data_IF_460247167808
#
_entry.id   IF_460247167808
#
_cell.length_a   1.000
_cell.length_b   1.000
_cell.length_c   1.000
_cell.angle_alpha   90.00
_cell.angle_beta   90.00
_cell.angle_gamma   90.00
#
_symmetry.space_group_name_H-M   'P 1'
#
loop_
_entity.id
_entity.type
_entity.pdbx_description
1 polymer ?
#
# COMPACT_ATOMS: atom_id res chain seq x y z
N UNK A 1 41.46 39.16 -62.49
CA UNK A 1 41.47 38.96 -61.16
C UNK A 1 40.33 38.75 -60.46
N UNK A 2 39.29 38.73 -60.79
CA UNK A 2 37.57 38.85 -60.39
C UNK A 2 37.24 37.47 -60.80
N UNK A 3 37.11 36.84 -61.82
CA UNK A 3 36.42 35.69 -61.91
C UNK A 3 36.70 33.88 -60.47
N UNK A 4 38.25 34.45 -60.30
CA UNK A 4 38.94 33.31 -59.44
C UNK A 4 38.44 33.54 -57.67
N UNK A 5 37.83 34.82 -57.90
CA UNK A 5 37.15 35.11 -56.41
C UNK A 5 35.49 34.27 -55.93
N UNK A 6 34.99 34.60 -57.46
CA UNK A 6 33.52 33.86 -57.08
C UNK A 6 33.52 32.29 -57.15
N UNK A 7 34.04 31.99 -57.94
CA UNK A 7 34.57 30.22 -57.77
C UNK A 7 34.86 30.00 -56.35
N UNK A 8 35.82 30.21 -55.83
CA UNK A 8 35.85 29.83 -54.29
C UNK A 8 34.72 30.31 -53.63
N UNK A 9 34.30 31.04 -53.83
CA UNK A 9 33.31 31.14 -53.07
C UNK A 9 32.17 30.67 -52.78
N UNK A 10 31.60 30.01 -53.88
CA UNK A 10 30.83 29.01 -54.15
C UNK A 10 30.80 27.36 -53.88
N UNK A 11 32.09 27.23 -54.03
CA UNK A 11 32.69 26.20 -53.19
C UNK A 11 32.73 25.89 -52.08
N UNK A 12 33.23 27.12 -51.24
CA UNK A 12 33.23 27.29 -49.79
C UNK A 12 31.62 26.97 -49.15
N UNK A 13 30.99 27.42 -49.82
CA UNK A 13 29.17 27.48 -49.29
C UNK A 13 29.06 26.07 -49.49
N UNK A 14 29.50 25.25 -50.38
CA UNK A 14 28.45 23.71 -51.15
C UNK A 14 29.26 23.23 -49.96
N UNK A 15 30.75 23.55 -49.91
CA UNK A 15 31.26 22.68 -48.46
C UNK A 15 30.89 22.92 -47.28
N UNK A 16 30.38 24.17 -46.86
CA UNK A 16 29.59 24.80 -45.72
C UNK A 16 28.76 23.96 -45.71
N UNK A 17 27.54 23.82 -46.37
CA UNK A 17 26.03 23.62 -46.35
C UNK A 17 26.20 22.02 -46.31
N UNK A 18 26.86 21.05 -47.29
CA UNK A 18 27.79 20.06 -46.99
C UNK A 18 28.19 19.25 -45.78
N UNK A 19 28.41 20.00 -45.18
CA UNK A 19 29.52 19.62 -43.60
C UNK A 19 27.61 19.88 -42.53
N UNK A 20 26.93 20.98 -42.43
CA UNK A 20 25.68 21.66 -41.94
C UNK A 20 24.83 20.12 -42.27
N UNK A 21 24.75 19.78 -43.45
CA UNK A 21 24.00 18.29 -43.48
C UNK A 21 24.57 17.20 -43.21
N UNK A 22 25.83 17.04 -42.68
CA UNK A 22 26.12 15.41 -42.50
C UNK A 22 25.91 15.78 -41.22
N UNK A 23 26.51 16.69 -40.55
CA UNK A 23 26.59 17.18 -38.98
C UNK A 23 24.79 16.91 -38.89
N UNK A 24 24.15 17.16 -39.25
CA UNK A 24 22.46 17.18 -38.98
C UNK A 24 22.03 16.02 -39.59
N UNK A 25 22.67 15.23 -40.17
CA UNK A 25 22.17 13.80 -40.44
C UNK A 25 22.84 12.67 -39.47
N UNK A 26 24.31 13.33 -38.99
CA UNK A 26 24.96 12.75 -37.93
C UNK A 26 23.81 13.00 -36.48
N UNK A 27 23.62 14.17 -36.57
CA UNK A 27 22.64 14.19 -35.38
C UNK A 27 20.83 13.52 -35.34
N UNK A 28 20.92 13.40 -36.78
CA UNK A 28 19.96 12.60 -36.71
C UNK A 28 19.77 10.98 -36.45
N UNK A 29 20.96 10.84 -36.59
CA UNK A 29 21.83 9.44 -35.95
C UNK A 29 22.03 9.45 -34.17
N UNK A 30 21.08 10.35 -33.77
CA UNK A 30 21.04 10.38 -32.34
C UNK A 30 19.75 9.45 -31.85
N UNK A 31 20.77 8.11 -30.99
CA UNK A 31 20.31 7.08 -30.38
C UNK A 31 18.39 6.85 -31.07
N UNK A 32 18.96 5.70 -32.00
CA UNK A 32 18.00 4.62 -31.35
C UNK A 32 18.27 3.70 -30.56
N UNK A 33 18.17 4.05 -29.26
CA UNK A 33 17.68 3.39 -28.91
C UNK A 33 17.16 2.36 -28.75
N UNK A 34 17.53 1.27 -29.28
CA UNK A 34 17.03 -0.06 -29.80
C UNK A 34 16.38 -0.48 -27.84
N UNK A 35 15.06 -0.52 -27.92
CA UNK A 35 13.77 -1.00 -26.88
C UNK A 35 14.28 -2.35 -27.14
N UNK A 36 14.78 -3.22 -25.74
CA UNK A 36 14.76 -4.90 -25.97
C UNK A 36 14.21 -5.25 -24.93
N UNK A 37 12.94 -5.82 -26.09
CA UNK A 37 12.37 -7.16 -25.57
C UNK A 37 12.89 -8.57 -24.56
N UNK A 38 13.23 -8.52 -23.74
CA UNK A 38 13.70 -9.29 -23.29
C UNK A 38 13.15 -10.71 -23.00
N UNK A 39 11.85 -10.47 -22.09
CA UNK A 39 10.53 -11.45 -22.43
C UNK A 39 8.90 -11.16 -22.33
N UNK A 40 8.49 -11.81 -23.09
CA UNK A 40 7.11 -11.46 -23.35
C UNK A 40 6.34 -12.52 -23.42
N UNK A 41 5.26 -12.97 -22.64
CA UNK A 41 4.18 -14.01 -22.56
C UNK A 41 3.07 -13.50 -22.86
N UNK A 42 2.30 -13.97 -23.80
CA UNK A 42 0.64 -13.57 -23.99
C UNK A 42 -0.25 -15.40 -23.95
N UNK A 43 0.65 -16.15 -23.34
CA UNK A 43 0.43 -17.67 -22.99
C UNK A 43 -0.76 -18.51 -24.12
N UNK A 44 -0.15 -17.52 -25.58
CA UNK A 44 -0.54 -19.03 -26.60
C UNK A 44 -0.13 -20.11 -26.79
N UNK A 45 -0.91 -20.75 -27.67
CA UNK A 45 -0.81 -22.37 -27.58
C UNK A 45 0.52 -22.73 -27.89
N UNK A 46 1.24 -23.42 -27.15
CA UNK A 46 2.55 -24.08 -26.70
C UNK A 46 3.38 -23.39 -25.60
N UNK A 47 2.71 -22.35 -24.41
CA UNK A 47 2.86 -22.07 -23.82
C UNK A 47 3.52 -23.20 -22.90
N UNK A 48 3.22 -24.24 -22.59
CA UNK A 48 3.57 -25.25 -21.63
C UNK A 48 5.21 -25.67 -21.75
N UNK A 49 5.50 -25.53 -23.35
CA UNK A 49 7.09 -25.86 -23.98
C UNK A 49 8.14 -24.41 -22.93
N UNK A 50 7.47 -22.91 -22.75
CA UNK A 50 8.31 -22.24 -22.12
C UNK A 50 8.71 -22.15 -21.28
N UNK A 51 7.11 -22.92 -19.88
CA UNK A 51 6.67 -22.83 -18.60
C UNK A 51 7.36 -24.47 -17.72
N UNK A 52 7.46 -24.28 -16.72
CA UNK A 52 7.77 -25.50 -16.07
C UNK A 52 6.76 -25.26 -14.93
N UNK A 53 5.93 -26.08 -14.62
CA UNK A 53 5.39 -26.40 -13.67
C UNK A 53 6.41 -27.44 -12.51
N UNK A 54 6.38 -26.59 -11.80
CA UNK A 54 7.11 -27.09 -9.97
C UNK A 54 6.36 -28.68 -9.77
N UNK A 55 7.37 -29.48 -8.85
CA UNK A 55 7.11 -30.80 -7.83
C UNK A 55 7.10 -30.54 -6.68
N UNK A 56 7.32 -28.87 -6.46
CA UNK A 56 7.35 -28.76 -4.90
C UNK A 56 5.76 -28.54 -4.68
N UNK A 57 5.34 -29.16 -3.13
CA UNK A 57 4.55 -29.33 -2.53
C UNK A 57 3.45 -30.38 -3.09
N UNK A 58 4.13 -31.11 -4.28
CA UNK A 58 3.19 -32.35 -4.70
C UNK A 58 3.19 -33.67 -3.61
N UNK A 59 3.85 -33.93 -3.27
CA UNK A 59 3.59 -34.84 -2.25
C UNK A 59 3.17 -34.93 -0.93
N UNK A 60 2.72 -33.54 -0.95
CA UNK A 60 2.04 -33.48 0.03
C UNK A 60 0.20 -33.52 -0.49
N UNK A 61 0.52 -33.41 -1.71
CA UNK A 61 -1.18 -32.88 -1.94
C UNK A 61 -1.48 -31.86 -2.23
N UNK A 62 -0.55 -30.82 -1.86
CA UNK A 62 -0.53 -29.03 -1.85
C UNK A 62 -0.74 -28.53 -3.11
N UNK A 63 0.25 -29.02 -3.97
CA UNK A 63 0.29 -28.19 -5.14
C UNK A 63 -1.04 -28.32 -6.17
N UNK A 64 -1.00 -27.16 -6.67
CA UNK A 64 -2.06 -26.83 -7.55
C UNK A 64 -1.37 -26.80 -9.43
N UNK A 65 -2.66 -26.70 -10.01
CA UNK A 65 -1.96 -26.70 -11.46
C UNK A 65 -2.81 -25.62 -12.19
N UNK A 66 -2.41 -25.43 -13.57
CA UNK A 66 -3.07 -23.63 -14.14
C UNK A 66 -3.97 -24.55 -15.48
N UNK A 67 -5.19 -24.00 -16.08
CA UNK A 67 -5.83 -24.13 -16.87
C UNK A 67 -5.43 -22.92 -17.94
N UNK A 68 -5.17 -23.31 -19.09
CA UNK A 68 -5.20 -22.48 -20.36
C UNK A 68 -6.54 -21.97 -20.28
N UNK A 69 -6.69 -20.71 -20.81
CA UNK A 69 -8.05 -20.24 -20.40
C UNK A 69 -8.46 -18.61 -20.36
N UNK A 70 -9.26 -18.07 -21.00
CA UNK A 70 -9.76 -16.68 -21.49
C UNK A 70 -10.38 -16.39 -20.16
N UNK A 71 -11.09 -17.55 -19.28
CA UNK A 71 -11.62 -17.14 -17.93
C UNK A 71 -13.21 -17.04 -18.52
N UNK A 72 -14.17 -16.48 -17.62
CA UNK A 72 -15.92 -16.15 -17.52
C UNK A 72 -16.66 -15.45 -18.57
N UNK A 73 -15.36 -14.02 -18.08
CA UNK A 73 -15.80 -12.58 -19.04
C UNK A 73 -14.98 -12.09 -19.44
N UNK A 74 -14.06 -12.85 -20.50
CA UNK A 74 -13.11 -11.93 -21.42
C UNK A 74 -13.60 -10.85 -22.62
N UNK A 75 -13.08 -9.84 -22.66
CA UNK A 75 -13.16 -8.92 -23.32
C UNK A 75 -12.74 -9.40 -24.83
N UNK A 76 -11.98 -10.64 -24.76
CA UNK A 76 -11.30 -11.19 -25.93
C UNK A 76 -11.40 -12.86 -25.63
N UNK A 77 -12.28 -13.75 -26.15
CA UNK A 77 -11.99 -15.18 -26.29
C UNK A 77 -10.91 -15.72 -26.46
N UNK A 78 -10.25 -15.25 -27.53
CA UNK A 78 -8.97 -15.83 -28.03
C UNK A 78 -7.55 -15.50 -26.70
N UNK A 79 -8.04 -14.35 -26.21
CA UNK A 79 -6.84 -13.60 -25.44
C UNK A 79 -7.02 -14.79 -23.82
N UNK A 80 -5.78 -15.23 -23.49
CA UNK A 80 -5.80 -16.79 -23.25
C UNK A 80 -4.98 -16.30 -22.16
N UNK A 81 -5.35 -16.15 -20.70
CA UNK A 81 -4.18 -16.72 -20.08
C UNK A 81 -4.01 -17.74 -19.05
N UNK A 82 -3.22 -17.68 -17.93
CA UNK A 82 -3.04 -19.28 -17.33
C UNK A 82 -3.73 -18.91 -16.00
N UNK A 83 -5.06 -19.71 -15.39
CA UNK A 83 -5.71 -19.73 -14.46
C UNK A 83 -4.97 -20.62 -13.13
N UNK A 84 -5.10 -20.19 -12.39
CA UNK A 84 -5.26 -20.89 -11.02
C UNK A 84 -5.99 -21.89 -11.09
N UNK A 85 -5.98 -23.56 -10.69
CA UNK A 85 -6.61 -24.33 -10.58
C UNK A 85 -6.22 -26.08 -9.95
N UNK A 86 -6.63 -26.22 -8.30
CA UNK A 86 -8.19 -25.81 -7.87
C UNK A 86 -7.91 -25.27 -6.27
N UNK A 87 -8.59 -24.91 -5.81
CA UNK A 87 -8.86 -24.41 -4.55
C UNK A 87 -7.89 -25.06 -3.41
N UNK A 88 -7.13 -24.31 -2.31
CA UNK A 88 -6.28 -24.37 -1.22
C UNK A 88 -5.23 -24.86 -1.54
N UNK A 89 -4.25 -24.73 -2.71
CA UNK A 89 -3.30 -25.00 -3.04
C UNK A 89 -2.56 -24.28 -3.41
N UNK A 90 -0.73 -24.69 -3.52
CA UNK A 90 0.29 -23.69 -3.87
C UNK A 90 0.75 -23.62 -5.02
N UNK A 91 0.12 -22.77 -5.82
CA UNK A 91 0.95 -22.54 -7.39
C UNK A 91 2.46 -22.35 -7.42
N UNK A 92 2.87 -22.95 -8.31
CA UNK A 92 4.48 -22.91 -8.55
C UNK A 92 4.60 -23.37 -9.95
N UNK A 93 4.78 -22.36 -10.64
CA UNK A 93 5.61 -21.93 -12.37
C UNK A 93 6.89 -21.04 -12.50
N UNK A 94 7.55 -21.35 -13.27
CA UNK A 94 8.67 -20.88 -13.92
C UNK A 94 8.93 -20.78 -15.17
N UNK A 95 9.08 -19.50 -16.03
CA UNK A 95 10.13 -19.81 -17.16
C UNK A 95 11.57 -19.28 -17.06
N UNK A 96 12.32 -19.99 -17.96
CA UNK A 96 13.56 -19.62 -18.11
C UNK A 96 13.45 -18.37 -19.49
N UNK A 97 14.22 -17.31 -19.14
CA UNK A 97 14.79 -16.66 -19.82
C UNK A 97 16.07 -16.15 -20.44
N UNK A 98 15.92 -15.20 -21.55
CA UNK A 98 17.28 -14.84 -21.68
C UNK A 98 18.11 -14.22 -20.34
N UNK A 99 19.40 -14.48 -20.16
CA UNK A 99 19.74 -13.85 -19.06
C UNK A 99 20.22 -12.87 -18.82
N UNK A 100 20.29 -11.64 -18.04
CA UNK A 100 19.78 -9.97 -18.59
C UNK A 100 20.71 -9.24 -17.34
N UNK A 101 21.46 -8.23 -17.27
CA UNK A 101 21.18 -7.61 -16.27
C UNK A 101 20.80 -5.90 -16.32
N UNK A 102 19.94 -5.32 -15.74
CA UNK A 102 19.56 -4.14 -14.92
C UNK A 102 20.92 -3.32 -15.14
N UNK A 103 21.90 -3.58 -15.12
CA UNK A 103 22.69 -2.49 -15.40
C UNK A 103 22.95 -1.12 -16.25
N UNK A 104 22.72 0.15 -15.88
CA UNK A 104 23.02 1.39 -17.16
C UNK A 104 21.86 1.16 -17.88
N UNK A 105 20.86 0.39 -17.42
CA UNK A 105 19.15 0.32 -17.82
C UNK A 105 18.11 0.23 -17.21
N UNK A 106 16.69 1.02 -17.45
CA UNK A 106 15.78 0.86 -16.82
C UNK A 106 15.50 -0.59 -17.37
N UNK A 107 14.74 -1.17 -15.54
CA UNK A 107 13.96 -2.44 -15.80
C UNK A 107 12.78 -2.24 -15.70
N UNK A 108 11.78 -2.62 -16.84
CA UNK A 108 10.43 -2.74 -16.49
C UNK A 108 9.85 -4.56 -16.35
N UNK A 109 8.94 -4.27 -15.06
CA UNK A 109 8.14 -5.63 -15.08
C UNK A 109 6.80 -5.42 -15.30
N UNK A 110 6.43 -5.95 -15.95
CA UNK A 110 4.63 -5.72 -16.21
C UNK A 110 4.11 -7.31 -16.36
N UNK A 111 2.95 -7.29 -15.59
CA UNK A 111 1.63 -8.27 -16.38
C UNK A 111 0.56 -7.74 -15.95
N UNK A 112 -0.19 -8.63 -16.50
CA UNK A 112 -1.94 -8.62 -16.28
C UNK A 112 -2.47 -9.50 -15.25
N UNK A 113 -3.27 -9.18 -14.53
CA UNK A 113 -4.10 -10.45 -13.46
C UNK A 113 -5.44 -9.79 -13.41
N UNK A 114 -6.51 -10.93 -13.09
CA UNK A 114 -7.57 -10.77 -13.31
C UNK A 114 -8.01 -11.49 -11.95
N UNK A 115 -8.49 -11.41 -11.07
CA UNK A 115 -8.99 -12.23 -9.56
C UNK A 115 -10.85 -12.47 -10.13
N UNK A 116 -11.16 -13.78 -11.10
CA UNK A 116 -12.22 -13.65 -11.63
C UNK A 116 -13.05 -14.33 -10.45
N UNK A 117 -12.62 -15.24 -9.35
CA UNK A 117 -12.78 -15.63 -8.08
C UNK A 117 -13.13 -14.25 -6.70
N UNK A 118 -14.41 -14.96 -6.10
CA UNK A 118 -14.15 -13.71 -4.71
C UNK A 118 -12.59 -14.48 -3.90
N UNK A 119 -11.48 -13.97 -4.11
CA UNK A 119 -10.52 -13.85 -3.50
C UNK A 119 -10.55 -13.74 -2.46
N UNK A 120 -10.56 -14.53 -1.36
CA UNK A 120 -10.06 -14.36 0.39
C UNK A 120 -9.05 -13.96 0.88
N UNK A 121 -8.36 -14.85 0.51
CA UNK A 121 -7.03 -14.94 0.47
C UNK A 121 -6.12 -16.06 -0.45
N UNK A 122 -5.34 -14.92 -0.89
CA UNK A 122 -4.16 -15.52 -1.83
C UNK A 122 -3.23 -14.07 -2.54
N UNK A 123 -2.00 -14.48 -2.79
CA UNK A 123 -1.11 -13.84 -3.44
C UNK A 123 -1.43 -13.71 -5.13
N UNK A 124 -1.16 -12.65 -5.49
CA UNK A 124 -1.91 -12.70 -7.30
C UNK A 124 0.20 -11.87 -7.92
N UNK A 125 1.32 -12.36 -7.12
CA UNK A 125 2.28 -11.65 -7.57
C UNK A 125 3.31 -12.52 -8.36
N UNK A 126 4.53 -11.89 -9.06
CA UNK A 126 5.43 -12.45 -9.80
C UNK A 126 6.76 -11.99 -8.92
N UNK A 127 7.66 -13.04 -9.25
CA UNK A 127 8.76 -13.36 -8.82
C UNK A 127 10.02 -12.98 -9.82
N UNK A 128 11.45 -12.34 -10.20
CA UNK A 128 12.14 -12.53 -10.63
C UNK A 128 13.27 -13.38 -9.98
N UNK A 129 13.90 -14.42 -10.80
CA UNK A 129 15.08 -15.22 -9.99
C UNK A 129 16.16 -14.98 -10.54
N UNK A 130 17.55 -15.36 -9.79
CA UNK A 130 18.59 -14.94 -10.79
C UNK A 130 19.39 -16.06 -9.89
N UNK A 131 20.53 -16.31 -10.85
CA UNK A 131 21.64 -17.75 -10.87
C UNK A 131 20.50 -18.85 -11.60
N UNK A 132 21.23 -19.87 -11.02
CA UNK A 132 20.93 -21.64 -11.46
C UNK A 132 19.44 -21.72 -10.36
N UNK A 133 18.12 -21.49 -11.08
CA UNK A 133 16.93 -22.21 -10.35
C UNK A 133 16.64 -23.78 -10.54
N UNK A 134 16.70 -24.83 -10.02
CA UNK A 134 15.82 -25.55 -10.69
C UNK A 134 14.53 -25.32 -10.51
N UNK A 135 13.91 -25.53 -12.06
CA UNK A 135 12.10 -24.93 -11.93
C UNK A 135 11.67 -26.17 -11.31
N UNK A 136 11.85 -27.49 -11.49
CA UNK A 136 11.10 -28.43 -10.81
C UNK A 136 11.07 -28.69 -9.10
N UNK A 137 11.75 -27.85 -8.84
CA UNK A 137 12.03 -27.48 -7.07
C UNK A 137 11.50 -26.12 -6.86
N UNK A 138 11.01 -25.29 -7.73
CA UNK A 138 10.49 -23.76 -7.34
C UNK A 138 9.75 -23.69 -6.52
N UNK A 139 9.54 -22.84 -5.44
CA UNK A 139 8.67 -22.62 -4.23
C UNK A 139 9.60 -21.90 -3.48
N UNK A 140 8.52 -21.39 -2.18
CA UNK A 140 8.72 -20.17 -1.38
C UNK A 140 10.11 -19.49 -0.95
N UNK A 141 10.76 -20.59 -0.98
CA UNK A 141 11.92 -20.67 0.09
C UNK A 141 13.31 -20.48 -1.28
N UNK A 142 12.24 -20.54 -2.24
CA UNK A 142 13.66 -20.16 -3.94
C UNK A 142 14.07 -18.33 -3.52
N UNK A 143 14.81 -18.44 -3.51
CA UNK A 143 15.94 -16.77 -3.63
C UNK A 143 14.93 -16.38 -4.93
N UNK A 144 15.56 -14.97 -5.12
CA UNK A 144 14.56 -14.24 -6.30
C UNK A 144 14.80 -12.41 -6.08
N UNK A 145 14.99 -11.63 -6.93
CA UNK A 145 15.84 -10.52 -6.93
C UNK A 145 14.54 -9.14 -6.68
N UNK A 146 13.74 -9.63 -7.44
CA UNK A 146 12.52 -8.68 -6.87
C UNK A 146 11.39 -10.11 -6.89
N UNK A 147 10.13 -9.80 -6.01
CA UNK A 147 8.64 -9.83 -5.95
C UNK A 147 8.26 -8.52 -6.06
N UNK A 148 7.12 -8.90 -6.97
CA UNK A 148 6.64 -7.71 -7.03
C UNK A 148 4.61 -8.21 -7.37
N UNK A 149 3.86 -7.40 -7.18
CA UNK A 149 2.26 -7.39 -7.42
C UNK A 149 1.39 -7.62 -6.09
N UNK A 150 -0.08 -8.16 -6.65
CA UNK A 150 -0.52 -7.56 -5.69
C UNK A 150 -0.84 -8.95 -4.37
N UNK A 151 -1.18 -8.73 -3.12
CA UNK A 151 -1.48 -9.87 -2.34
C UNK A 151 -2.67 -9.63 -1.07
N UNK A 152 -3.76 -10.50 -1.32
CA UNK A 152 -5.26 -10.37 -0.91
C UNK A 152 -5.19 -11.50 0.56
N UNK A 153 -5.56 -11.27 1.32
CA UNK A 153 -6.17 -11.83 2.35
C UNK A 153 -6.60 -11.46 3.89
N UNK A 154 -8.03 -11.98 3.31
CA UNK A 154 -9.21 -11.13 4.34
C UNK A 154 -9.37 -9.57 3.75
N UNK A 155 -9.87 -8.72 4.86
CA UNK A 155 -10.06 -7.46 5.03
C UNK A 155 -8.43 -6.88 5.44
N UNK A 156 -8.10 -7.40 5.99
CA UNK A 156 -6.59 -6.73 6.45
C UNK A 156 -5.63 -6.55 5.73
N UNK A 157 -5.30 -7.63 4.99
CA UNK A 157 -4.12 -7.28 3.80
C UNK A 157 -4.65 -7.64 2.34
N UNK A 158 -4.44 -6.08 1.54
CA UNK A 158 -4.71 -6.04 0.35
C UNK A 158 -3.35 -5.10 0.16
N UNK A 159 -2.59 -5.88 -0.17
CA UNK A 159 -1.22 -4.89 -0.03
C UNK A 159 -0.42 -5.37 -1.60
N UNK A 160 0.06 -3.78 -2.25
CA UNK A 160 0.88 -4.21 -3.65
C UNK A 160 2.39 -4.67 -2.75
N UNK A 161 2.84 -5.84 -2.87
CA UNK A 161 3.98 -6.18 -2.41
C UNK A 161 5.48 -5.67 -3.64
N UNK A 162 6.21 -5.00 -3.09
CA UNK A 162 7.38 -4.61 -4.14
C UNK A 162 8.63 -5.24 -3.11
N UNK A 163 9.49 -5.99 -2.97
CA UNK A 163 10.00 -6.41 -1.85
C UNK A 163 11.67 -6.93 -2.80
N UNK A 164 12.44 -6.24 -2.58
CA UNK A 164 14.14 -6.09 -3.33
C UNK A 164 14.99 -6.97 -2.70
N UNK A 165 15.89 -8.23 -2.98
CA UNK A 165 16.77 -8.72 -2.47
C UNK A 165 17.93 -8.10 -2.73
N UNK A 166 18.67 -7.67 -1.33
CA UNK A 166 19.92 -7.23 -1.35
C UNK A 166 20.84 -7.97 -0.35
N UNK A 167 22.11 -8.48 -1.31
CA UNK A 167 23.06 -8.77 -0.27
C UNK A 167 22.36 -10.73 0.26
N UNK A 168 21.51 -10.94 -0.17
CA UNK A 168 20.95 -12.25 0.48
C UNK A 168 19.89 -12.30 1.23
N UNK A 169 19.59 -10.88 1.44
CA UNK A 169 18.29 -10.53 2.90
C UNK A 169 16.94 -9.96 1.37
N UNK A 170 16.24 -9.94 2.00
CA UNK A 170 14.28 -9.54 1.33
C UNK A 170 14.13 -8.14 1.81
N UNK A 171 14.36 -7.35 0.98
CA UNK A 171 13.70 -5.50 1.86
C UNK A 171 12.59 -5.59 1.34
N UNK A 172 10.90 -5.63 1.86
CA UNK A 172 9.91 -5.14 1.48
C UNK A 172 9.83 -3.48 1.72
N UNK A 173 9.46 -2.85 0.92
CA UNK A 173 8.86 -1.87 0.29
C UNK A 173 8.57 -1.14 1.72
N UNK A 174 8.64 -0.15 2.54
CA UNK A 174 8.22 0.77 3.78
C UNK A 174 6.56 1.20 3.90
N UNK A 175 6.77 1.42 2.34
CA UNK A 175 4.78 2.16 1.68
C UNK A 175 4.08 0.83 2.01
N UNK A 176 2.79 1.79 2.68
CA UNK A 176 1.70 0.67 2.45
C UNK A 176 0.85 0.98 1.25
N UNK A 177 1.19 0.25 0.22
CA UNK A 177 0.48 0.44 -1.20
C UNK A 177 -0.40 -0.83 -0.98
N UNK A 178 -1.69 -0.24 -2.16
CA UNK A 178 -2.87 -0.81 -1.76
C UNK A 178 -3.43 -1.36 -3.12
N UNK A 179 -3.81 -2.60 -3.58
CA UNK A 179 -4.08 -3.16 -4.91
C UNK A 179 -5.75 -3.49 -5.04
N UNK A 180 -5.66 -3.57 -6.08
CA UNK A 180 -7.33 -3.25 -7.10
C UNK A 180 -7.71 -4.79 -6.47
N UNK A 181 -8.87 -4.57 -6.21
CA UNK A 181 -9.69 -5.72 -5.38
C UNK A 181 -10.82 -6.33 -6.12
N UNK A 182 -10.97 -5.21 -7.45
CA UNK A 182 -12.66 -5.81 -8.29
C UNK A 182 -11.76 -7.20 -8.86
N UNK A 183 -13.31 -7.71 -10.19
CA UNK A 183 -13.00 -8.94 -10.40
C UNK A 183 -12.35 -8.77 -12.24
N UNK A 184 -12.24 -7.74 -12.62
CA UNK A 184 -11.57 -7.14 -14.41
C UNK A 184 -10.49 -7.19 -14.21
N UNK A 185 -9.56 -7.31 -15.25
CA UNK A 185 -7.70 -7.46 -15.84
C UNK A 185 -7.53 -6.27 -14.99
N UNK A 186 -6.44 -6.25 -14.58
CA UNK A 186 -5.47 -5.24 -14.18
C UNK A 186 -4.02 -5.57 -14.12
N UNK A 187 -3.74 -4.26 -14.93
CA UNK A 187 -2.16 -4.47 -15.22
C UNK A 187 -1.12 -3.67 -13.84
N UNK A 188 -0.21 -4.39 -13.29
CA UNK A 188 0.90 -3.84 -12.60
C UNK A 188 1.92 -4.19 -13.18
N UNK A 189 2.23 -2.96 -12.90
CA UNK A 189 4.13 -2.16 -14.03
C UNK A 189 4.79 -1.56 -12.60
N UNK A 190 6.18 -2.12 -12.31
CA UNK A 190 7.52 -1.98 -11.97
C UNK A 190 8.15 -1.20 -12.82
N UNK A 191 8.78 0.34 -12.45
CA UNK A 191 9.54 0.45 -13.20
C UNK A 191 10.96 0.48 -12.47
N UNK A 192 11.79 0.42 -12.31
CA UNK A 192 13.04 0.45 -12.31
C UNK A 192 14.30 0.92 -12.95
N UNK A 193 15.07 2.54 -12.78
CA UNK A 193 15.38 3.78 -13.15
C UNK A 193 17.10 2.97 -12.81
N UNK A 194 18.13 3.47 -13.98
CA UNK A 194 19.71 3.50 -13.46
C UNK A 194 19.68 4.16 -12.43
N UNK A 195 19.34 5.94 -11.85
CA UNK A 195 19.39 6.52 -10.73
C UNK A 195 19.06 6.01 -9.35
N UNK A 196 18.19 4.32 -9.04
CA UNK A 196 17.54 4.36 -8.01
C UNK A 196 16.39 4.56 -7.69
N UNK A 197 15.50 5.68 -9.03
CA UNK A 197 14.25 5.81 -8.84
C UNK A 197 13.36 4.72 -9.50
N UNK A 198 12.23 4.93 -9.05
CA UNK A 198 11.34 3.51 -8.99
C UNK A 198 10.09 4.49 -9.16
N UNK A 199 8.95 3.61 -9.80
CA UNK A 199 7.11 3.81 -10.10
C UNK A 199 6.83 3.12 -10.36
N UNK A 200 5.78 2.87 -10.06
CA UNK A 200 4.56 2.07 -9.87
C UNK A 200 3.39 2.08 -10.34
N UNK A 201 2.84 1.78 -11.61
CA UNK A 201 1.78 2.22 -12.20
C UNK A 201 1.05 1.14 -12.06
N UNK A 202 -0.74 1.23 -11.75
CA UNK A 202 -1.40 0.67 -11.99
C UNK A 202 -2.35 0.59 -13.27
N UNK A 203 -3.04 0.16 -14.07
CA UNK A 203 -3.06 0.44 -15.03
C UNK A 203 -3.42 1.52 -16.45
N UNK A 204 -1.91 1.74 -16.15
CA UNK A 204 -1.25 2.86 -17.05
C UNK A 204 -1.30 4.12 -16.35
N UNK A 205 -1.45 4.14 -14.96
CA UNK A 205 -1.67 5.19 -14.03
C UNK A 205 -0.54 5.07 -13.29
N UNK A 206 0.73 5.88 -13.03
CA UNK A 206 1.26 6.21 -11.63
C UNK A 206 0.79 6.38 -9.83
N UNK A 207 0.54 5.54 -9.45
CA UNK A 207 0.22 5.10 -8.43
C UNK A 207 1.41 5.49 -6.83
N UNK A 208 2.18 5.18 -7.40
CA UNK A 208 3.46 5.45 -6.32
C UNK A 208 4.86 5.67 -7.17
N UNK A 209 5.77 6.61 -6.74
CA UNK A 209 7.44 7.38 -7.44
C UNK A 209 7.81 7.47 -5.64
N UNK A 210 9.27 6.81 -6.34
CA UNK A 210 10.41 7.25 -5.17
C UNK A 210 11.42 6.45 -5.73
N UNK A 211 12.45 6.20 -4.51
CA UNK A 211 13.74 5.71 -4.63
C UNK A 211 14.17 4.73 -3.30
N UNK A 212 14.91 3.90 -4.18
CA UNK A 212 15.39 2.66 -3.48
C UNK A 212 15.93 3.34 -1.89
N UNK A 213 16.51 4.77 -1.83
CA UNK A 213 17.92 5.13 -1.37
C UNK A 213 16.72 5.43 0.24
N UNK A 214 15.21 5.55 0.33
CA UNK A 214 14.34 6.30 1.31
C UNK A 214 13.25 5.24 1.13
N UNK A 215 13.06 4.47 0.72
CA UNK A 215 11.64 3.58 0.94
C UNK A 215 11.89 2.22 1.15
N UNK A 216 12.83 2.28 1.03
CA UNK A 216 13.46 0.31 1.41
C UNK A 216 14.38 1.21 2.81
N UNK A 217 15.04 -0.23 3.54
CA UNK A 217 15.75 0.07 4.43
C UNK A 217 16.91 -0.87 4.63
N UNK A 218 17.44 -1.03 2.97
CA UNK A 218 18.72 -1.18 2.38
C UNK A 218 19.73 -1.14 2.86
N UNK A 219 19.85 0.27 3.03
CA UNK A 219 21.32 1.11 3.10
C UNK A 219 20.99 1.81 5.20
N UNK A 220 21.83 1.58 5.38
CA UNK A 220 21.64 2.76 7.09
C UNK A 220 21.53 3.65 6.60
N UNK A 221 20.94 4.84 7.19
CA UNK A 221 20.61 6.37 7.29
C UNK A 221 21.93 7.25 7.39
N UNK A 222 21.94 7.94 6.39
CA UNK A 222 22.97 8.98 5.91
C UNK A 222 23.62 9.91 6.66
N UNK A 223 22.33 9.98 7.47
CA UNK A 223 22.86 10.95 9.23
C UNK A 223 21.80 10.12 10.57
N UNK A 224 22.98 10.47 11.37
CA UNK A 224 22.40 9.72 12.69
C UNK A 224 22.07 11.18 14.01
N UNK A 225 21.57 11.41 15.02
CA UNK A 225 21.07 11.94 16.15
C UNK A 225 22.69 11.84 16.65
N UNK A 226 23.65 12.89 17.51
CA UNK A 226 24.77 13.12 17.78
C UNK A 226 24.15 12.85 19.46
N UNK A 227 24.03 11.53 19.91
CA UNK A 227 23.65 10.97 21.20
C UNK A 227 24.56 11.49 22.24
N UNK A 228 26.16 12.37 21.87
CA UNK A 228 26.86 12.63 22.67
C UNK A 228 27.22 14.11 22.95
N UNK A 229 26.03 14.61 21.97
CA UNK A 229 25.88 15.97 22.14
C UNK A 229 25.27 16.48 23.30
N UNK A 230 26.58 16.99 23.83
CA UNK A 230 25.44 18.25 25.10
C UNK A 230 25.17 19.52 24.66
N UNK A 231 24.28 20.32 24.95
CA UNK A 231 23.80 21.82 25.04
C UNK A 231 25.20 22.38 25.49
N UNK A 232 25.35 23.21 24.83
CA UNK A 232 26.43 24.36 25.14
C UNK A 232 26.75 25.00 26.48
N UNK A 233 27.05 25.27 27.57
CA UNK A 233 26.79 26.08 28.57
C UNK A 233 26.45 27.48 28.17
N UNK A 234 26.66 28.21 27.18
CA UNK A 234 26.55 29.70 26.20
C UNK A 234 25.14 29.26 25.41
N UNK A 235 24.37 28.44 25.62
CA UNK A 235 22.97 28.40 24.92
C UNK A 235 22.13 28.57 25.71
N UNK A 236 21.63 30.13 25.58
CA UNK A 236 20.27 30.26 26.11
C UNK A 236 18.80 30.21 25.27
N UNK A 237 17.93 29.44 26.28
CA UNK A 237 16.75 28.76 26.13
C UNK A 237 15.98 29.63 26.05
N UNK A 238 16.19 30.46 26.81
CA UNK A 238 15.10 31.41 27.51
C UNK A 238 14.50 32.55 26.26
N UNK A 239 13.44 32.51 25.74
CA UNK A 239 13.04 33.37 24.77
C UNK A 239 12.71 34.88 25.40
N UNK A 240 12.35 34.76 26.55
CA UNK A 240 12.27 35.88 27.99
C UNK A 240 12.92 35.87 29.16
N UNK A 241 13.94 36.91 29.08
CA UNK A 241 14.20 37.23 30.46
C UNK A 241 14.04 38.40 31.56
N UNK A 242 14.35 38.27 32.66
CA UNK A 242 14.32 39.40 33.27
C UNK A 242 14.71 40.79 32.85
N UNK A 243 14.32 42.14 33.03
CA UNK A 243 14.88 42.98 32.70
C UNK A 243 15.90 43.19 33.72
N UNK A 244 17.38 43.40 33.73
CA UNK A 244 18.20 43.30 34.52
C UNK A 244 18.47 44.80 34.62
N UNK A 245 17.95 45.87 33.94
CA UNK A 245 17.96 47.43 34.29
C UNK A 245 16.58 47.73 34.71
N UNK A 246 15.82 46.79 35.01
CA UNK A 246 14.30 47.37 36.06
C UNK A 246 15.15 47.20 37.59
N UNK A 247 14.85 48.68 38.07
CA UNK A 247 15.12 49.02 38.92
C UNK A 247 13.36 49.40 39.90
N UNK A 248 13.81 48.53 40.84
CA UNK A 248 12.65 48.97 41.82
C UNK A 248 12.70 49.78 42.44
N UNK A 249 11.07 50.93 41.79
CA UNK A 249 11.32 51.88 42.58
C UNK A 249 10.95 51.86 44.28
N UNK A 250 11.63 53.40 44.62
CA UNK A 250 11.92 53.53 46.06
C UNK A 250 10.42 53.86 46.57
N UNK A 251 10.42 53.34 48.01
CA UNK A 251 8.91 53.02 48.30
C UNK A 251 8.05 52.16 48.34
N UNK A 252 7.90 51.35 47.03
CA UNK A 252 7.24 50.59 46.01
C UNK A 252 6.65 49.41 47.66
N UNK A 253 7.47 48.87 48.00
CA UNK A 253 7.11 47.82 49.07
C UNK A 253 6.33 48.78 50.67
N UNK A 254 6.35 49.84 50.22
CA UNK A 254 5.69 50.82 51.52
C UNK A 254 4.77 50.93 51.30
N UNK A 255 3.80 50.43 50.21
CA UNK A 255 2.28 50.73 49.45
C UNK A 255 1.48 49.39 50.66
N UNK A 256 0.74 50.16 51.41
CA UNK A 256 -0.11 48.85 52.22
C UNK A 256 -1.02 48.56 51.28
N UNK A 257 -1.59 47.09 51.35
CA UNK A 257 -2.57 46.28 50.00
C UNK A 257 -3.78 47.55 50.57
N UNK A 258 -4.46 47.48 51.86
CA UNK A 258 -5.46 48.10 51.90
C UNK A 258 -5.29 49.73 53.08
N UNK A 259 -5.88 50.38 52.72
CA UNK A 259 -5.97 51.69 53.27
C UNK A 259 -7.39 52.27 53.76
N UNK A 260 -7.51 52.88 54.99
CA UNK A 260 -8.71 53.35 55.40
C UNK A 260 -9.30 53.91 54.56
N UNK A 261 -10.62 53.52 54.34
CA UNK A 261 -11.78 54.24 53.64
C UNK A 261 -11.89 55.63 53.64
N UNK A 262 -11.71 56.13 52.65
CA UNK A 262 -11.82 57.88 52.69
C UNK A 262 -13.35 58.01 53.11
N UNK A 263 -14.48 57.30 52.63
CA UNK A 263 -15.67 57.18 52.44
C UNK A 263 -16.11 57.11 54.12
N UNK A 264 -15.61 56.09 54.69
CA UNK A 264 -15.84 55.87 56.23
C UNK A 264 -16.07 56.82 56.92
N UNK A 265 -17.88 57.13 57.48
CA UNK A 265 -18.28 58.51 58.51
C UNK A 265 -18.15 57.68 59.76
N UNK A 266 -17.55 58.19 60.88
CA UNK A 266 -17.84 57.34 62.10
C UNK A 266 -18.99 57.66 62.09
N UNK A 267 -19.87 56.30 62.73
CA UNK A 267 -21.51 56.45 62.82
C UNK A 267 -21.56 57.47 64.29
N UNK A 268 -22.77 57.52 64.02
CA UNK A 268 -23.02 58.99 64.91
C UNK A 268 -23.80 58.77 66.16
N UNK A 269 -23.49 56.96 66.25
CA UNK A 269 -24.05 56.53 67.79
C UNK A 269 -22.98 56.21 68.51
N UNK A 270 -21.53 56.17 67.72
CA UNK A 270 -20.75 55.45 68.37
C UNK A 270 -20.22 55.87 69.61
N UNK A 271 -19.90 55.33 70.32
CA UNK A 271 -19.07 55.43 71.76
C UNK A 271 -17.80 55.52 72.23
N UNK A 272 -16.63 56.26 72.56
CA UNK A 272 -15.43 55.73 72.51
C UNK A 272 -15.10 55.40 74.16
N UNK A 273 -15.77 55.57 74.91
CA UNK A 273 -15.77 55.02 75.90
C UNK A 273 -16.31 53.65 76.25
N UNK A 274 -17.16 53.18 75.58
CA UNK A 274 -17.59 51.75 75.72
C UNK A 274 -17.06 50.59 74.33
N UNK A 275 -17.38 51.35 72.79
CA UNK A 275 -16.32 50.66 71.72
C UNK A 275 -14.90 50.98 71.38
N UNK A 276 -14.30 51.98 72.48
CA UNK A 276 -13.03 52.46 71.72
C UNK A 276 -12.74 53.15 70.59
N UNK A 277 -11.33 53.63 70.69
CA UNK A 277 -11.25 54.65 69.46
C UNK A 277 -11.45 53.96 68.25
N UNK A 278 -12.69 54.72 67.41
CA UNK A 278 -13.16 54.54 66.49
C UNK A 278 -11.88 54.82 65.24
N UNK A 279 -11.80 53.43 64.47
CA UNK A 279 -11.31 53.34 63.46
C UNK A 279 -11.59 53.63 62.04
N UNK A 280 -11.83 53.90 60.86
CA UNK A 280 -12.40 53.86 59.50
C UNK A 280 -12.22 51.94 59.30
N UNK A 281 -13.07 51.60 58.80
CA UNK A 281 -12.75 50.41 57.57
C UNK A 281 -11.70 50.49 56.87
N UNK A 282 -11.16 49.03 56.55
CA UNK A 282 -10.23 49.31 55.46
C UNK A 282 -10.73 49.09 54.28
N UNK A 283 -10.14 49.35 52.67
CA UNK A 283 -10.75 49.17 51.55
C UNK A 283 -9.12 49.11 51.04
N UNK A 284 -9.22 47.90 49.80
CA UNK A 284 -8.34 47.49 48.99
C UNK A 284 -7.38 49.16 48.35
N UNK A 285 -6.32 49.35 48.42
CA UNK A 285 -5.45 50.23 48.04
C UNK A 285 -5.37 50.49 46.37
N UNK A 286 -5.89 51.74 45.67
CA UNK A 286 -5.82 51.35 44.51
C UNK A 286 -4.05 51.55 44.32
N UNK A 287 -3.45 52.33 44.76
CA UNK A 287 -2.21 52.44 44.58
C UNK A 287 -0.98 51.03 44.62
N UNK A 288 -1.61 49.74 45.29
CA UNK A 288 -1.17 48.37 45.55
C UNK A 288 -1.04 47.44 44.61
N UNK A 289 0.30 47.47 43.85
CA UNK A 289 -0.08 47.09 42.56
C UNK A 289 0.56 45.67 42.66
N UNK A 290 0.56 44.95 43.84
CA UNK A 290 1.15 43.29 44.65
C UNK A 290 2.77 43.40 44.47
N UNK A 291 3.25 42.49 44.83
CA UNK A 291 4.26 42.26 45.35
C UNK A 291 5.31 42.79 43.85
N UNK A 292 6.39 43.72 44.12
CA UNK A 292 7.43 43.95 42.76
C UNK A 292 8.09 42.75 41.77
N UNK A 293 7.41 42.95 40.35
CA UNK A 293 8.01 41.94 39.89
C UNK A 293 9.00 42.18 38.42
N UNK A 294 9.96 41.98 38.28
CA UNK A 294 10.93 42.29 36.97
C UNK A 294 10.36 42.49 35.95
N UNK A 295 10.22 43.57 35.25
CA UNK A 295 9.65 43.49 33.79
C UNK A 295 10.32 42.19 32.95
N UNK A 296 9.44 41.34 32.36
CA UNK A 296 10.27 40.53 31.28
C UNK A 296 10.22 40.85 29.81
N UNK A 297 11.40 41.19 29.32
CA UNK A 297 12.09 41.39 28.27
C UNK A 297 12.39 40.54 27.31
N UNK A 298 12.40 40.28 26.37
CA UNK A 298 12.67 39.18 24.51
C UNK A 298 14.08 39.37 25.16
N UNK A 299 14.94 38.25 25.37
CA UNK A 299 16.53 37.52 25.48
C UNK A 299 17.27 38.35 24.21
N UNK A 300 18.11 39.03 24.44
CA UNK A 300 18.80 39.36 23.20
C UNK A 300 19.88 38.12 22.79
N UNK A 301 20.34 37.40 24.13
CA UNK A 301 21.03 36.15 23.58
C UNK A 301 19.92 34.84 23.15
N UNK A 302 18.99 34.95 23.28
CA UNK A 302 18.28 33.91 22.55
C UNK A 302 19.00 33.04 21.59
N UNK A 303 19.36 31.36 21.57
CA UNK A 303 19.99 31.04 20.26
C UNK A 303 19.16 29.89 19.83
N UNK A 304 17.17 29.87 20.17
CA UNK A 304 16.15 29.17 20.34
C UNK A 304 16.21 27.90 21.21
N UNK A 305 15.39 26.52 21.04
CA UNK A 305 15.41 25.66 21.50
C UNK A 305 16.94 24.95 21.10
N UNK A 306 17.45 24.34 21.88
CA UNK A 306 18.87 23.07 21.54
C UNK A 306 18.14 22.05 21.12
N UNK A 307 18.58 22.07 19.73
CA UNK A 307 18.21 20.42 19.39
C UNK A 307 19.47 19.45 19.18
N UNK A 308 19.33 18.71 19.65
CA UNK A 308 20.50 17.49 19.34
C UNK A 308 21.19 17.75 17.63
N UNK A 309 22.56 17.74 17.31
CA UNK A 309 22.68 18.00 15.84
C UNK A 309 22.91 16.52 15.53
N UNK A 310 22.58 16.45 13.96
CA UNK A 310 23.07 15.58 12.96
C UNK A 310 24.62 15.46 12.39
N UNK A 311 25.04 14.39 12.70
CA UNK A 311 25.99 14.12 12.46
C UNK A 311 26.20 12.23 11.21
N UNK A 312 27.44 12.74 10.25
CA UNK A 312 27.11 11.71 9.24
C UNK A 312 27.03 10.04 9.72
N UNK A 313 26.59 9.66 8.96
CA UNK A 313 26.76 8.04 9.71
C UNK A 313 28.29 7.50 9.38
N UNK A 314 28.87 6.98 10.39
CA UNK A 314 30.27 6.54 9.80
C UNK A 314 30.21 4.70 9.35
N UNK A 315 29.18 4.37 9.28
CA UNK A 315 28.73 2.89 8.94
C UNK A 315 27.75 2.93 7.26
N UNK A 316 27.61 4.14 6.85
CA UNK A 316 27.21 4.86 5.53
C UNK A 316 28.21 4.60 4.54
N UNK A 317 27.75 3.44 3.60
CA UNK A 317 28.61 3.27 2.61
C UNK A 317 27.13 3.91 1.78
N UNK A 318 27.84 4.44 0.60
CA UNK A 318 27.10 5.01 -0.80
C UNK A 318 27.37 3.50 -1.73
N UNK A 319 26.46 2.92 -2.35
CA UNK A 319 26.62 2.19 -3.77
C UNK A 319 25.54 2.44 -4.55
N UNK A 320 26.58 3.21 -5.53
CA UNK A 320 25.87 3.46 -6.71
C UNK A 320 25.40 2.38 -7.31
N UNK A 321 25.73 1.13 -7.32
CA UNK A 321 25.24 0.02 -8.32
C UNK A 321 23.82 -0.51 -7.67
N UNK A 322 22.86 0.12 -6.56
CA UNK A 322 21.93 -0.01 -5.37
C UNK A 322 20.73 -1.05 -6.39
N UNK A 323 20.54 -0.50 -7.40
CA UNK A 323 19.47 -0.51 -8.30
C UNK A 323 19.78 -1.76 -9.48
N UNK A 324 21.26 -2.04 -9.75
CA UNK A 324 21.44 -3.43 -10.12
C UNK A 324 20.91 -4.73 -9.49
N UNK A 325 19.86 -5.10 -9.92
CA UNK A 325 19.92 -6.53 -9.78
C UNK A 325 20.78 -7.74 -9.91
N UNK A 326 20.81 -8.82 -9.39
CA UNK A 326 21.29 -9.59 -9.47
C UNK A 326 20.81 -10.47 -10.49
N UNK A 327 21.91 -10.80 -12.08
CA UNK A 327 21.63 -11.21 -12.94
C UNK A 327 20.21 -12.17 -13.06
N UNK A 328 19.15 -11.39 -13.54
CA UNK A 328 17.89 -12.32 -14.04
C UNK A 328 17.75 -13.00 -14.83
N UNK A 329 17.30 -14.89 -14.55
CA UNK A 329 17.26 -15.81 -15.30
C UNK A 329 16.13 -16.51 -15.47
N UNK A 330 14.99 -16.56 -14.91
CA UNK A 330 14.04 -16.92 -14.99
C UNK A 330 12.83 -15.98 -14.35
N UNK A 331 11.44 -16.11 -14.81
CA UNK A 331 10.36 -15.31 -14.18
C UNK A 331 9.84 -16.10 -13.74
N UNK A 332 8.78 -16.46 -12.34
CA UNK A 332 7.71 -17.02 -11.92
C UNK A 332 6.92 -16.98 -11.33
N UNK A 333 5.67 -17.65 -10.99
CA UNK A 333 4.81 -17.30 -10.16
C UNK A 333 4.81 -18.33 -9.18
N UNK A 334 4.75 -17.87 -7.66
CA UNK A 334 5.02 -18.89 -6.39
C UNK A 334 3.89 -18.18 -5.69
N UNK A 335 2.67 -19.11 -5.93
CA UNK A 335 1.48 -18.23 -4.94
C UNK A 335 0.66 -19.08 -4.07
N UNK A 336 0.09 -18.80 -2.68
CA UNK A 336 -0.91 -19.56 -2.33
C UNK A 336 -2.24 -19.30 -2.39
N UNK A 337 -3.33 -19.90 -3.01
CA UNK A 337 -4.57 -19.64 -3.16
C UNK A 337 -5.39 -19.99 -2.41
N UNK A 338 -6.44 -19.67 -1.55
CA UNK A 338 -7.31 -20.67 -0.67
C UNK A 338 -8.94 -20.26 -1.94
N UNK A 339 -9.13 -19.62 -2.46
CA UNK A 339 -10.33 -19.58 -3.84
C UNK A 339 -9.15 -19.60 -5.08
N UNK A 340 -9.07 -20.66 -5.74
CA UNK A 340 -8.17 -20.57 -7.08
C UNK A 340 -9.39 -19.58 -8.27
N UNK A 341 -8.61 -19.32 -9.41
CA UNK A 341 -9.53 -18.75 -10.44
C UNK A 341 -8.71 -17.40 -10.98
N UNK A 342 -7.68 -16.91 -10.38
CA UNK A 342 -6.55 -16.00 -10.42
C UNK A 342 -6.33 -16.23 -12.17
N UNK A 343 -6.30 -15.37 -13.13
CA UNK A 343 -5.99 -15.74 -14.57
C UNK A 343 -4.68 -14.51 -14.62
N UNK A 344 -3.39 -14.86 -14.50
CA UNK A 344 -2.34 -14.68 -15.13
C UNK A 344 -2.03 -14.10 -17.00
N UNK A 345 -1.74 -13.31 -17.14
CA UNK A 345 -1.74 -13.09 -18.52
C UNK A 345 -0.63 -11.51 -18.61
N UNK A 346 -0.49 -11.61 -19.62
CA UNK A 346 0.45 -10.54 -20.55
C UNK A 346 1.83 -10.43 -19.53
N UNK A 347 2.74 -11.07 -19.37
CA UNK A 347 4.12 -11.17 -18.56
C UNK A 347 5.15 -10.08 -19.28
N UNK A 348 5.26 -9.39 -19.60
CA UNK A 348 6.24 -8.57 -19.61
C UNK A 348 7.67 -7.79 -18.87
N UNK A 349 8.70 -8.49 -19.45
CA UNK A 349 10.20 -7.78 -19.11
C UNK A 349 11.14 -6.89 -20.51
N UNK A 350 11.11 -5.91 -20.16
CA UNK A 350 11.98 -4.80 -21.21
C UNK A 350 12.60 -3.70 -20.31
N UNK A 351 13.39 -2.97 -21.28
CA UNK A 351 13.96 -1.67 -20.93
C UNK A 351 12.90 -0.61 -21.63
N UNK A 352 12.12 -0.40 -21.68
CA UNK A 352 11.46 0.82 -22.39
C UNK A 352 9.82 0.54 -22.02
N UNK A 353 9.71 1.82 -20.73
CA UNK A 353 8.09 2.60 -20.29
C UNK A 353 6.98 2.52 -21.23
N UNK A 354 7.07 3.20 -22.40
CA UNK A 354 6.69 3.37 -23.38
C UNK A 354 5.82 2.31 -24.29
N UNK A 355 6.91 1.52 -24.30
CA UNK A 355 6.32 -0.11 -25.26
C UNK A 355 5.09 -0.80 -23.93
N UNK A 356 6.20 -1.07 -22.76
CA UNK A 356 5.04 -1.52 -21.30
C UNK A 356 3.98 -1.04 -21.77
N UNK A 357 3.33 0.79 -21.55
CA UNK A 357 2.33 1.22 -21.91
C UNK A 357 1.54 0.87 -22.79
N UNK A 358 2.05 0.45 -24.59
CA UNK A 358 1.55 0.38 -25.52
C UNK A 358 0.90 -1.06 -25.10
N UNK A 359 1.45 -2.11 -24.53
CA UNK A 359 0.83 -3.32 -24.54
C UNK A 359 -0.26 -3.51 -23.88
N UNK A 360 -0.45 -2.95 -22.59
CA UNK A 360 -1.61 -2.77 -21.51
C UNK A 360 -2.98 -1.71 -22.39
N UNK A 361 -2.02 -0.91 -23.33
CA UNK A 361 -3.37 -0.04 -24.01
C UNK A 361 -4.32 -0.80 -25.15
N UNK A 362 -3.30 -2.13 -25.80
CA UNK A 362 -3.67 -2.60 -26.95
C UNK A 362 -5.26 -3.79 -25.59
N UNK A 363 -4.73 -3.65 -25.17
CA UNK A 363 -5.58 -5.31 -23.85
C UNK A 363 -6.52 -4.16 -23.48
N UNK A 364 -6.58 -2.84 -23.25
CA UNK A 364 -7.75 -2.43 -22.51
C UNK A 364 -8.55 -1.76 -23.66
N UNK A 365 -8.72 -1.91 -24.86
CA UNK A 365 -9.26 -1.80 -26.09
C UNK A 365 -10.14 -2.24 -25.72
N UNK A 366 -10.28 -3.52 -25.11
CA UNK A 366 -11.44 -4.68 -25.22
C UNK A 366 -12.08 -4.54 -23.58
N UNK A 367 -11.88 -3.29 -22.56
CA UNK A 367 -12.22 -3.39 -21.69
C UNK A 367 -13.37 -2.90 -21.34
N UNK A 368 -14.18 -2.35 -22.25
CA UNK A 368 -15.83 -2.37 -22.11
C UNK A 368 -16.38 -3.19 -22.27
N UNK A 369 -15.85 -4.43 -22.90
CA UNK A 369 -16.42 -5.46 -23.43
C UNK A 369 -16.42 -6.43 -22.52
N UNK A 370 -15.54 -6.34 -21.73
CA UNK A 370 -15.20 -7.41 -20.42
C UNK A 370 -15.88 -7.24 -19.60
N UNK A 371 -16.15 -5.53 -19.17
CA UNK A 371 -17.18 -4.93 -18.15
C UNK A 371 -18.52 -5.43 -18.78
N UNK A 372 -19.14 -5.54 -19.49
CA UNK A 372 -20.24 -5.66 -20.14
C UNK A 372 -20.58 -7.26 -20.00
N UNK A 373 -19.41 -7.99 -20.18
CA UNK A 373 -19.35 -9.65 -19.91
C UNK A 373 -19.45 -9.96 -18.61
N UNK A 374 -18.65 -9.06 -17.61
CA UNK A 374 -18.54 -9.41 -16.38
C UNK A 374 -20.25 -8.94 -15.49
N UNK A 375 -20.78 -8.04 -16.00
CA UNK A 375 -21.96 -7.30 -15.36
C UNK A 375 -23.10 -8.30 -15.94
N UNK A 376 -23.16 -9.13 -17.06
CA UNK A 376 -23.99 -9.84 -17.59
C UNK A 376 -24.10 -11.24 -16.54
N UNK A 377 -22.75 -11.83 -16.67
CA UNK A 377 -22.10 -12.85 -15.94
C UNK A 377 -22.54 -13.08 -14.23
N UNK A 378 -23.05 -11.60 -13.67
CA UNK A 378 -23.09 -11.00 -12.20
C UNK A 378 -24.88 -11.16 -12.60
N UNK A 379 -25.47 -10.75 -13.23
CA UNK A 379 -26.66 -10.56 -13.26
C UNK A 379 -27.17 -11.70 -13.67
N UNK A 380 -26.61 -13.08 -14.52
CA UNK A 380 -26.99 -14.17 -14.24
C UNK A 380 -27.09 -14.97 -13.20
N UNK A 381 -26.01 -14.62 -12.65
CA UNK A 381 -25.45 -15.41 -11.29
C UNK A 381 -26.31 -14.99 -10.53
N UNK A 382 -26.59 -13.93 -9.99
CA UNK A 382 -27.78 -13.41 -9.23
C UNK A 382 -29.48 -13.60 -9.38
N UNK A 383 -29.25 -13.76 -10.41
CA UNK A 383 -31.33 -14.82 -11.01
C UNK A 383 -30.53 -15.86 -10.46
N UNK A 384 -30.22 -16.70 -10.39
CA UNK A 384 -29.26 -18.58 -10.37
C UNK A 384 -29.93 -18.28 -8.86
N UNK A 385 -29.21 -17.54 -7.83
CA UNK A 385 -29.01 -17.82 -6.63
C UNK A 385 -30.64 -17.20 -6.14
N UNK A 386 -31.17 -15.97 -6.18
CA UNK A 386 -32.65 -15.58 -6.09
C UNK A 386 -33.76 -17.43 -6.68
N UNK A 387 -33.33 -17.57 -7.44
CA UNK A 387 -34.14 -19.27 -7.45
C UNK A 387 -33.64 -19.97 -6.77
N UNK A 388 -32.94 -20.26 -6.79
CA UNK A 388 -32.10 -21.19 -6.24
C UNK A 388 -33.12 -21.32 -4.28
N UNK A 389 -32.69 -19.86 -3.87
CA UNK A 389 -33.37 -19.15 -2.75
C UNK A 389 -34.90 -19.28 -2.55
N UNK A 390 -35.61 -18.89 -3.60
CA UNK A 390 -36.87 -19.34 -3.81
C UNK A 390 -37.41 -20.49 -3.70
N UNK A 391 -36.72 -21.76 -4.49
CA UNK A 391 -37.07 -23.41 -4.39
C UNK A 391 -36.36 -23.87 -3.00
N UNK A 392 -35.56 -23.21 -2.15
CA UNK A 392 -35.19 -23.76 -0.76
C UNK A 392 -36.33 -22.92 -0.03
N UNK A 393 -37.02 -22.07 -0.35
CA UNK A 393 -37.89 -21.37 0.93
C UNK A 393 -39.60 -21.93 0.65
N UNK A 394 -39.50 -22.04 -1.09
CA UNK A 394 -41.00 -23.28 -1.21
C UNK A 394 -40.76 -24.45 -0.39
N UNK A 395 -39.36 -24.55 -0.60
CA UNK A 395 -39.07 -26.56 0.21
C UNK A 395 -39.18 -26.56 1.54
N UNK A 396 -38.63 -25.08 1.83
CA UNK A 396 -38.59 -24.87 3.20
C UNK A 396 -40.31 -24.89 4.44
N UNK A 397 -41.42 -24.10 3.58
CA UNK A 397 -43.08 -24.20 3.40
C UNK A 397 -43.09 -25.49 3.47
N UNK A 398 -42.82 -26.19 1.98
CA UNK A 398 -43.81 -27.06 2.15
C UNK A 398 -43.58 -28.30 3.45
N UNK A 399 -42.05 -28.07 3.72
CA UNK A 399 -41.62 -29.36 5.28
C UNK A 399 -42.48 -28.87 6.55
N UNK A 400 -42.86 -27.07 6.57
CA UNK A 400 -43.40 -26.83 7.84
C UNK A 400 -44.89 -27.08 7.31
N UNK A 401 -45.33 -27.16 6.36
CA UNK A 401 -46.76 -27.75 5.62
C UNK A 401 -47.71 -29.10 6.49
N UNK A 402 -46.30 -30.12 5.89
CA UNK A 402 -46.19 -31.48 6.17
C UNK A 402 -46.02 -31.24 7.96
N UNK A 403 -44.97 -30.71 8.62
CA UNK A 403 -45.19 -31.25 9.69
C UNK A 403 -46.44 -30.51 10.48
N UNK A 404 -46.79 -29.74 9.86
CA UNK A 404 -48.60 -28.63 10.53
C UNK A 404 -49.45 -29.64 10.29
N UNK A 405 -49.75 -30.40 9.58
CA UNK A 405 -50.35 -31.60 8.98
C UNK A 405 -50.75 -32.30 10.07
N UNK A 406 -49.25 -32.93 10.52
CA UNK A 406 -49.22 -34.45 11.40
C UNK A 406 -49.52 -33.64 12.69
N UNK A 407 -49.23 -32.32 13.28
CA UNK A 407 -49.75 -32.03 14.79
C UNK A 407 -51.19 -32.01 14.29
N UNK A 408 -52.01 -31.60 13.67
CA UNK A 408 -53.46 -31.19 13.41
C UNK A 408 -54.20 -32.37 13.36
N UNK A 409 -53.62 -33.64 13.15
CA UNK A 409 -53.98 -34.69 12.73
C UNK A 409 -53.68 -35.26 13.99
N UNK A 410 -52.97 -35.09 14.48
CA UNK A 410 -52.77 -35.92 16.28
C UNK A 410 -53.80 -35.48 17.51
N UNK A 411 -54.33 -33.77 17.02
CA UNK A 411 -55.14 -33.43 17.88
C UNK A 411 -56.28 -33.52 17.56
N UNK A 412 -57.29 -33.84 16.00
CA UNK A 412 -58.39 -33.95 15.80
C UNK A 412 -58.78 -35.86 16.20
N UNK A 413 -57.14 -36.93 16.25
CA UNK A 413 -57.11 -37.84 16.55
C UNK A 413 -57.65 -38.07 18.29
N UNK A 414 -56.95 -37.24 18.71
CA UNK A 414 -56.81 -37.29 20.09
C UNK A 414 -58.55 -36.69 20.77
N UNK A 415 -59.40 -35.98 19.86
CA UNK A 415 -60.47 -35.11 20.92
C UNK A 415 -61.51 -36.27 20.09
N UNK A 416 -61.51 -37.02 18.70
CA UNK A 416 -62.62 -38.28 18.60
C UNK A 416 -62.22 -39.20 19.38
N UNK A 417 -61.25 -39.61 20.22
CA UNK A 417 -61.44 -40.42 21.00
C UNK A 417 -61.59 -40.43 22.89
N UNK A 418 -61.89 -39.22 23.31
CA UNK A 418 -62.39 -38.19 24.16
C UNK A 418 -64.16 -38.27 24.38
N UNK A 419 -64.89 -38.46 23.46
CA UNK A 419 -66.43 -38.55 23.12
C UNK A 419 -66.86 -40.27 23.02
N UNK A 420 -66.24 -40.83 23.66
CA UNK A 420 -66.60 -41.94 23.94
C UNK A 420 -65.61 -43.11 24.72
N UNK A 421 -66.03 -42.72 26.07
CA UNK A 421 -66.28 -44.20 26.96
C UNK A 421 -66.34 -43.44 28.33
N UNK A 422 -67.22 -44.31 28.52
CA UNK A 422 -67.73 -44.49 30.47
C UNK A 422 -66.95 -45.74 31.25
N UNK A 423 -66.27 -45.00 32.12
CA UNK A 423 -65.76 -45.77 33.09
C UNK A 423 -65.81 -47.11 33.47
N UNK A 424 -64.58 -47.84 33.44
CA UNK A 424 -64.79 -48.19 34.95
C UNK A 424 -63.35 -49.10 35.54
N UNK A 425 -62.72 -49.11 36.37
CA UNK A 425 -62.01 -50.29 37.33
C UNK A 425 -60.75 -50.46 36.78
N UNK A 426 -59.33 -50.39 37.73
CA UNK A 426 -58.60 -51.43 38.85
C UNK A 426 -57.25 -51.95 38.02
N UNK A 427 -56.35 -51.39 38.75
CA UNK A 427 -55.58 -52.66 39.78
C UNK A 427 -54.47 -53.41 38.64
N UNK A 428 -53.22 -53.72 39.18
CA UNK A 428 -51.84 -53.37 40.01
C UNK A 428 -51.06 -54.30 40.13
N UNK A 429 -49.91 -54.27 40.52
CA UNK A 429 -48.86 -55.21 40.42
C UNK A 429 -47.44 -55.07 39.25
N UNK A 430 -46.52 -54.06 39.64
CA UNK A 430 -45.14 -54.48 40.11
C UNK A 430 -44.72 -55.85 39.74
N UNK A 431 -43.51 -56.22 39.11
CA UNK A 431 -42.40 -56.80 39.42
C UNK A 431 -41.11 -56.67 38.47
N UNK A 432 -39.81 -56.11 39.18
CA UNK A 432 -38.31 -56.38 38.89
C UNK A 432 -37.84 -57.41 37.45
N UNK A 433 -37.36 -56.74 36.78
CA UNK A 433 -35.32 -56.83 36.51
C UNK A 433 -35.29 -56.27 35.59
#
# INVERSE_FOLDING_TARGET
>A
MGENALAAASSSAFALNLLLFVSIWLSFQAHISNSEIIFEERFEDGWQSRWVKSDWKSNEGKAGSFKHTAGKWSGDPDDKGIQTFPDAKHYAISAKIPEFSNKNRTLVLQYSIRFEQDIECGGGYIKLLSGFVNQKKFGGDTPYSLMFGPDICGTQTKKLHVILSYQGQNYPIKKDLECETDKLTHFYTFILRPDATYSILIDNRERDSGSMYTDWDILPPRKLKDVNAKKPADWDDREYIEDPNAIKPEGYDSIPAEIPDPKAKKPDHWDEEEDGIWKPSKVPNPGYKGPWKRKKIKNPNYKGKWKTPWIDNPEFEDDPDLYVLKPIKYVGIEVWQVKAGSVYDNVLICDDPDYAKQVADEVFANREVEKEAFEEAEKVRKAREEEEAQRAREEGERRRRERGYDRRHRDRYRDRYRRHEPRDYLDDYHDEL
#
